data_IF_907436123169
#
_entry.id   IF_907436123169
#
_cell.length_a   1.000
_cell.length_b   1.000
_cell.length_c   1.000
_cell.angle_alpha   90.00
_cell.angle_beta   90.00
_cell.angle_gamma   90.00
#
_symmetry.space_group_name_H-M   'P 1'
#
loop_
_entity.id
_entity.type
_entity.pdbx_description
1 polymer ?
#
# COMPACT_ATOMS: atom_id res chain seq x y z
N UNK A 1 -23.19 -12.56 14.39
CA UNK A 1 -23.94 -11.32 13.32
C UNK A 1 -23.54 -10.09 14.26
N UNK A 2 -23.15 -9.02 13.49
CA UNK A 2 -22.46 -7.87 13.99
C UNK A 2 -23.66 -6.85 12.84
N UNK A 3 -23.58 -5.76 13.27
CA UNK A 3 -24.32 -4.99 12.44
C UNK A 3 -23.72 -3.62 12.78
N UNK A 4 -22.96 -2.77 11.90
CA UNK A 4 -22.63 -1.46 11.78
C UNK A 4 -23.73 -0.32 11.33
N UNK A 5 -24.03 0.32 11.90
CA UNK A 5 -25.04 1.20 11.38
C UNK A 5 -25.04 2.46 12.44
N UNK A 6 -26.04 3.88 12.04
CA UNK A 6 -26.49 5.08 12.40
C UNK A 6 -25.44 5.77 11.74
N UNK A 7 -25.10 5.77 10.73
CA UNK A 7 -24.05 6.44 9.78
C UNK A 7 -24.47 6.32 8.38
N UNK A 8 -24.11 7.35 7.43
CA UNK A 8 -24.22 7.70 6.26
C UNK A 8 -23.23 6.53 5.59
N UNK A 9 -24.02 5.76 4.69
CA UNK A 9 -23.11 4.45 4.14
C UNK A 9 -22.82 4.59 2.64
N UNK A 10 -21.80 4.29 2.16
CA UNK A 10 -21.03 4.71 1.10
C UNK A 10 -20.44 2.70 0.81
N UNK A 11 -20.58 2.39 -0.36
CA UNK A 11 -21.14 0.82 -0.83
C UNK A 11 -19.43 0.75 -1.58
N UNK A 12 -19.56 1.61 -2.77
CA UNK A 12 -18.69 1.63 -4.19
C UNK A 12 -19.17 0.13 -4.72
N UNK A 13 -20.60 0.05 -4.29
CA UNK A 13 -20.71 -1.05 -5.34
C UNK A 13 -21.57 -0.39 -6.57
N UNK A 14 -20.68 -0.96 -7.65
CA UNK A 14 -21.02 -0.57 -9.20
C UNK A 14 -22.39 -1.13 -9.86
N UNK A 15 -22.64 -2.29 -9.15
CA UNK A 15 -23.81 -3.08 -9.97
C UNK A 15 -25.15 -2.90 -8.51
N UNK A 16 -25.02 -2.70 -8.04
CA UNK A 16 -25.67 -2.05 -6.57
C UNK A 16 -26.20 -0.49 -6.51
N UNK A 17 -26.89 -0.11 -5.20
CA UNK A 17 -26.94 0.82 -4.61
C UNK A 17 -25.60 1.79 -3.79
N UNK A 18 -25.24 3.00 -4.43
CA UNK A 18 -23.80 3.22 -3.91
C UNK A 18 -23.62 3.97 -2.66
N UNK A 19 -25.02 4.54 -2.44
CA UNK A 19 -25.15 5.45 -1.27
C UNK A 19 -26.41 5.35 -0.23
N UNK A 20 -26.75 5.09 1.01
CA UNK A 20 -27.50 5.05 1.81
C UNK A 20 -27.34 6.48 3.13
N UNK A 21 -28.51 7.57 3.04
CA UNK A 21 -28.20 8.60 3.82
C UNK A 21 -28.40 7.54 5.44
N UNK A 22 -29.22 6.78 5.61
CA UNK A 22 -29.09 5.81 6.72
C UNK A 22 -28.68 4.40 6.30
N UNK A 23 -28.11 4.12 6.44
CA UNK A 23 -27.24 2.86 5.86
C UNK A 23 -26.49 1.88 6.93
N UNK A 24 -27.08 0.52 6.67
CA UNK A 24 -26.10 -0.27 7.86
C UNK A 24 -25.78 -1.87 6.93
N UNK A 25 -24.27 -2.33 7.55
CA UNK A 25 -24.01 -3.09 7.24
C UNK A 25 -23.93 -4.48 8.06
N UNK A 26 -24.49 -5.47 7.92
CA UNK A 26 -24.40 -7.10 9.10
C UNK A 26 -23.12 -7.81 8.16
N UNK A 27 -22.88 -8.40 9.08
CA UNK A 27 -21.84 -9.16 8.88
C UNK A 27 -21.29 -10.25 10.23
N UNK A 28 -21.09 -11.65 9.24
CA UNK A 28 -20.91 -12.56 9.99
C UNK A 28 -19.44 -13.44 9.50
N UNK A 29 -18.61 -13.52 10.69
CA UNK A 29 -17.10 -13.83 10.55
C UNK A 29 -16.77 -13.34 9.56
N UNK A 30 -16.19 -13.42 8.50
CA UNK A 30 -15.32 -12.74 7.76
C UNK A 30 -15.87 -11.73 6.48
N UNK A 31 -17.30 -12.34 6.65
CA UNK A 31 -18.45 -11.42 5.02
C UNK A 31 -18.93 -10.86 5.49
N UNK A 32 -19.55 -10.30 4.36
CA UNK A 32 -20.54 -9.19 4.69
C UNK A 32 -21.93 -10.03 3.85
N UNK A 33 -22.83 -10.03 5.13
CA UNK A 33 -23.99 -10.78 4.81
C UNK A 33 -25.31 -9.75 4.10
N UNK A 34 -25.21 -8.90 4.23
CA UNK A 34 -26.41 -7.77 4.03
C UNK A 34 -25.85 -6.68 3.90
N UNK A 35 -26.31 -5.47 2.99
CA UNK A 35 -26.03 -4.27 3.25
C UNK A 35 -27.37 -3.29 2.76
N UNK A 36 -28.00 -2.35 3.59
CA UNK A 36 -29.12 -1.35 3.33
C UNK A 36 -30.04 -0.25 4.11
N UNK A 37 -31.21 -0.29 4.08
CA UNK A 37 -31.35 0.72 4.67
C UNK A 37 -31.55 0.12 6.45
N UNK A 38 -31.12 0.91 7.11
CA UNK A 38 -30.76 0.61 8.75
C UNK A 38 -32.13 0.29 9.36
N UNK A 39 -33.13 0.79 9.21
CA UNK A 39 -34.73 0.29 9.66
C UNK A 39 -34.88 -0.96 9.34
N UNK A 40 -34.88 -1.48 8.09
CA UNK A 40 -34.70 -2.48 7.91
C UNK A 40 -33.60 -3.39 8.10
N UNK A 41 -32.62 -3.32 8.40
CA UNK A 41 -31.26 -4.33 9.12
C UNK A 41 -31.82 -4.22 10.41
N UNK A 42 -31.74 -3.48 11.49
CA UNK A 42 -32.36 -3.29 12.88
C UNK A 42 -33.17 -4.34 12.85
N UNK A 43 -34.38 -4.53 11.64
CA UNK A 43 -35.95 -4.84 12.76
C UNK A 43 -35.46 -6.72 12.08
N UNK A 44 -34.62 -6.93 10.92
CA UNK A 44 -34.04 -8.00 10.59
C UNK A 44 -33.63 -9.03 11.66
N UNK A 45 -32.20 -7.93 11.95
CA UNK A 45 -31.06 -8.65 12.97
C UNK A 45 -31.29 -7.92 14.21
N UNK A 46 -32.42 -7.90 14.94
CA UNK A 46 -32.40 -7.53 16.35
C UNK A 46 -31.89 -7.76 17.44
N UNK A 47 -31.19 -8.60 17.00
CA UNK A 47 -29.64 -9.70 18.37
C UNK A 47 -28.76 -9.27 17.64
N UNK A 48 -28.52 -8.63 16.84
CA UNK A 48 -26.93 -8.22 16.21
C UNK A 48 -25.94 -7.52 17.31
N UNK A 49 -24.78 -7.99 17.72
CA UNK A 49 -24.19 -6.94 18.08
C UNK A 49 -24.06 -5.51 17.47
N UNK A 50 -23.81 -4.55 18.10
CA UNK A 50 -24.02 -3.13 17.52
C UNK A 50 -22.47 -2.19 17.41
N UNK A 51 -22.07 -2.15 16.28
CA UNK A 51 -20.75 -1.17 16.07
C UNK A 51 -21.63 0.17 15.41
N UNK A 52 -21.48 0.91 16.55
CA UNK A 52 -22.30 2.14 16.14
C UNK A 52 -21.53 3.36 15.47
N UNK A 53 -21.29 3.79 14.62
CA UNK A 53 -21.06 5.06 13.59
C UNK A 53 -20.80 6.51 14.05
N UNK A 54 -21.92 6.65 14.96
CA UNK A 54 -22.20 7.73 15.49
C UNK A 54 -22.28 9.17 14.85
N UNK A 55 -23.20 8.40 13.85
CA UNK A 55 -23.26 10.24 12.59
C UNK A 55 -22.49 10.04 11.73
N UNK A 56 -21.25 9.23 11.79
CA UNK A 56 -20.33 9.22 10.76
C UNK A 56 -20.33 8.56 9.67
N UNK A 57 -19.12 8.64 9.07
CA UNK A 57 -19.27 7.91 7.37
C UNK A 57 -19.04 6.37 7.29
N UNK A 58 -19.55 5.33 6.79
CA UNK A 58 -19.06 3.74 6.89
C UNK A 58 -19.16 3.48 6.16
N UNK A 59 -17.68 2.92 5.40
CA UNK A 59 -17.29 2.51 3.84
C UNK A 59 -16.50 1.59 3.66
N UNK A 60 -16.43 1.25 2.94
CA UNK A 60 -15.02 0.06 2.69
C UNK A 60 -13.94 0.43 3.31
N UNK A 61 -12.93 -0.51 3.73
CA UNK A 61 -11.51 -0.29 3.75
C UNK A 61 -10.78 -0.18 2.67
N UNK A 62 -9.43 0.77 3.21
CA UNK A 62 -8.65 1.17 2.36
C UNK A 62 -7.63 -0.10 2.39
N UNK A 63 -6.97 0.04 0.77
CA UNK A 63 -5.90 -0.82 0.36
C UNK A 63 -4.87 0.59 0.14
N UNK A 64 -3.85 0.06 0.79
CA UNK A 64 -2.66 0.63 0.40
C UNK A 64 -1.90 0.14 -0.75
N UNK A 65 -1.43 0.15 -2.06
CA UNK A 65 -1.06 -0.63 -3.05
C UNK A 65 0.49 -1.20 -3.27
N UNK A 66 0.86 0.27 -2.46
CA UNK A 66 2.29 0.36 -2.51
C UNK A 66 2.85 1.10 -1.00
N UNK A 67 3.83 0.59 -0.08
CA UNK A 67 4.73 0.85 0.71
C UNK A 67 5.72 0.17 1.16
N UNK A 68 6.58 0.76 2.05
CA UNK A 68 7.66 0.60 2.59
C UNK A 68 8.10 0.18 4.35
N UNK A 69 7.31 -0.98 4.85
CA UNK A 69 7.08 -1.36 6.56
C UNK A 69 8.78 -0.53 6.92
N UNK A 70 9.72 -1.24 5.87
CA UNK A 70 10.76 -0.85 7.18
C UNK A 70 11.44 0.89 7.02
N UNK A 71 10.19 1.48 6.39
CA UNK A 71 10.45 2.79 6.47
C UNK A 71 9.81 3.90 8.01
N UNK A 72 9.05 3.10 8.46
CA UNK A 72 8.39 3.53 9.59
C UNK A 72 8.76 4.56 10.84
N UNK A 73 10.13 3.87 10.97
CA UNK A 73 11.28 4.48 12.14
C UNK A 73 12.08 5.59 11.65
N UNK A 74 11.64 5.92 10.64
CA UNK A 74 12.14 7.57 10.02
C UNK A 74 11.49 8.29 9.83
N UNK A 75 10.14 8.58 10.32
CA UNK A 75 9.36 9.37 10.90
C UNK A 75 10.34 10.44 11.90
N UNK A 76 10.69 11.68 11.26
CA UNK A 76 11.54 12.59 11.85
C UNK A 76 12.50 12.61 11.99
N UNK A 77 13.20 11.50 11.49
CA UNK A 77 15.10 11.30 11.27
C UNK A 77 15.83 12.23 10.78
N UNK A 78 16.34 12.71 11.05
CA UNK A 78 17.96 13.26 10.54
C UNK A 78 19.04 12.80 10.71
N UNK A 79 19.49 12.74 9.24
CA UNK A 79 21.03 12.10 9.36
C UNK A 79 21.98 13.15 9.14
N UNK A 80 23.09 13.29 10.32
CA UNK A 80 23.83 13.99 10.52
C UNK A 80 25.01 14.51 9.26
N UNK A 81 25.04 15.20 8.69
CA UNK A 81 25.66 15.23 7.18
C UNK A 81 25.17 14.81 6.68
N UNK A 82 23.81 14.61 6.10
CA UNK A 82 23.44 13.94 5.00
C UNK A 82 22.47 15.59 4.32
N UNK A 83 22.48 15.93 3.19
CA UNK A 83 22.22 16.92 2.69
C UNK A 83 21.60 16.67 1.27
N UNK A 84 20.84 15.78 0.88
CA UNK A 84 20.69 14.92 -0.21
C UNK A 84 20.54 16.71 -1.37
N UNK A 85 20.84 16.12 -2.68
CA UNK A 85 20.39 17.56 -4.03
C UNK A 85 19.92 16.65 -5.13
N UNK A 86 19.57 15.06 -5.21
CA UNK A 86 19.79 14.67 -6.43
C UNK A 86 18.71 12.98 -5.33
N UNK A 87 18.14 12.61 -6.58
CA UNK A 87 17.35 11.29 -6.09
C UNK A 87 18.37 10.05 -5.40
N UNK A 88 19.63 10.33 -6.24
CA UNK A 88 20.51 9.26 -5.71
C UNK A 88 21.13 9.14 -4.28
N UNK A 89 21.35 10.52 -3.86
CA UNK A 89 21.87 10.89 -3.24
C UNK A 89 21.11 10.66 -1.56
N UNK A 90 19.31 10.50 -2.13
CA UNK A 90 18.14 10.60 -1.33
C UNK A 90 18.35 9.34 -0.56
N UNK A 91 18.67 8.15 -1.90
CA UNK A 91 18.80 6.72 -1.50
C UNK A 91 19.53 6.45 -1.10
N UNK A 92 20.65 6.57 -1.43
CA UNK A 92 22.18 6.32 -0.93
C UNK A 92 22.32 6.99 0.73
N UNK A 93 22.18 8.13 1.00
CA UNK A 93 22.09 8.85 2.10
C UNK A 93 20.97 8.62 3.13
N UNK A 94 19.83 8.15 2.95
CA UNK A 94 18.56 8.18 4.02
C UNK A 94 18.34 6.71 3.49
N UNK A 95 17.61 6.30 2.69
CA UNK A 95 17.01 4.58 2.48
C UNK A 95 17.82 3.90 2.92
N UNK A 96 18.73 3.66 1.66
CA UNK A 96 19.73 2.36 2.19
C UNK A 96 20.70 2.78 2.98
N UNK A 97 20.52 3.93 3.82
CA UNK A 97 21.65 4.12 5.21
C UNK A 97 20.99 3.18 6.35
N UNK A 98 19.27 3.16 6.22
CA UNK A 98 18.48 2.51 7.24
C UNK A 98 18.56 1.13 7.13
N UNK A 99 18.42 0.94 5.67
CA UNK A 99 18.17 -0.52 5.52
C UNK A 99 18.98 -1.07 5.54
N UNK A 100 20.55 -0.61 5.56
CA UNK A 100 22.16 -1.69 6.25
C UNK A 100 21.81 -1.23 7.61
N UNK A 101 21.16 -1.01 8.14
CA UNK A 101 21.30 -0.74 9.90
C UNK A 101 19.90 -1.62 10.52
N UNK A 102 18.95 -1.88 9.52
CA UNK A 102 17.75 -2.15 10.05
C UNK A 102 18.02 -3.12 10.27
N UNK A 103 18.15 -4.10 11.86
CA UNK A 103 17.84 -5.92 12.20
C UNK A 103 16.64 -5.99 12.38
N UNK A 104 16.74 -7.59 12.75
CA UNK A 104 15.07 -8.43 13.27
C UNK A 104 14.43 -7.58 14.07
N UNK A 105 15.12 -6.70 14.90
CA UNK A 105 14.15 -6.45 16.13
C UNK A 105 13.97 -5.04 15.46
N UNK A 106 14.15 -4.24 14.88
CA UNK A 106 14.11 -3.06 14.22
C UNK A 106 12.85 -3.19 12.81
N UNK A 107 13.10 -4.82 12.20
CA UNK A 107 12.21 -4.78 11.53
C UNK A 107 10.47 -5.11 11.79
N UNK A 108 10.80 -5.75 13.60
CA UNK A 108 9.41 -5.83 13.84
C UNK A 108 8.64 -4.82 14.40
N UNK A 109 9.67 -4.00 14.98
CA UNK A 109 9.21 -2.72 15.63
C UNK A 109 8.54 -1.71 14.71
N UNK A 110 9.03 -1.64 13.10
CA UNK A 110 8.66 -1.09 12.32
C UNK A 110 7.36 -1.55 11.31
N UNK A 111 7.55 -3.09 11.29
CA UNK A 111 5.91 -3.57 11.46
C UNK A 111 4.78 -3.08 12.03
N UNK A 112 5.04 -3.67 13.33
CA UNK A 112 4.43 -2.99 14.59
C UNK A 112 3.66 -1.37 14.47
N UNK A 113 4.61 -0.90 13.91
CA UNK A 113 4.36 0.49 13.78
C UNK A 113 3.73 1.39 12.50
N UNK A 114 4.15 0.34 11.52
CA UNK A 114 3.25 0.91 10.40
C UNK A 114 1.82 0.15 10.13
N UNK A 115 1.68 -1.14 11.00
CA UNK A 115 0.70 -1.88 10.86
C UNK A 115 -0.45 -1.07 11.80
N UNK A 116 -0.26 -0.32 12.87
CA UNK A 116 -0.81 0.60 13.78
C UNK A 116 -1.36 1.33 13.40
N UNK A 117 -0.45 2.52 12.63
CA UNK A 117 -0.82 3.66 11.79
C UNK A 117 -1.94 3.60 10.66
N UNK A 118 -1.38 1.99 10.16
CA UNK A 118 -2.04 1.84 8.75
C UNK A 118 -3.82 1.56 9.51
N UNK A 119 -4.19 0.97 10.59
CA UNK A 119 -5.22 0.51 11.44
C UNK A 119 -5.82 1.99 11.48
N UNK A 120 -5.18 2.74 12.25
CA UNK A 120 -5.57 4.24 12.66
C UNK A 120 -5.79 5.06 11.32
N UNK A 121 -5.44 4.63 10.23
CA UNK A 121 -5.71 5.71 9.18
C UNK A 121 -7.10 4.61 7.96
N UNK A 122 -7.46 3.63 8.96
CA UNK A 122 -8.94 3.11 7.58
C UNK A 122 -7.97 2.00 7.03
N UNK A 123 -6.76 1.65 6.97
CA UNK A 123 -6.01 1.06 5.72
C UNK A 123 -6.01 -0.88 6.62
N UNK A 124 -6.90 -1.41 5.94
CA UNK A 124 -6.72 -3.25 5.76
C UNK A 124 -5.90 -3.75 5.18
N UNK A 125 -5.43 -3.54 3.90
CA UNK A 125 -4.40 -4.06 3.05
C UNK A 125 -3.37 -3.71 2.68
N UNK A 126 -2.23 -3.62 2.61
CA UNK A 126 -0.84 -3.63 2.39
C UNK A 126 -0.24 -4.54 1.33
N UNK A 127 0.29 -3.64 0.39
CA UNK A 127 1.32 -4.09 -0.30
C UNK A 127 2.55 -3.88 0.02
N UNK A 128 3.42 -4.12 0.86
CA UNK A 128 4.68 -4.11 1.10
C UNK A 128 5.80 -4.26 0.17
N UNK A 129 7.11 -3.64 0.10
CA UNK A 129 8.22 -3.18 -0.63
C UNK A 129 9.31 -3.28 0.27
N UNK A 130 9.63 -4.59 1.04
CA UNK A 130 10.79 -4.58 2.23
C UNK A 130 12.12 -4.64 1.87
N UNK A 131 13.05 -3.93 2.58
CA UNK A 131 14.16 -3.97 2.72
C UNK A 131 15.13 -3.86 4.03
N UNK A 132 16.09 -4.46 4.05
CA UNK A 132 16.68 -4.01 5.84
C UNK A 132 17.95 -5.37 5.50
N UNK A 133 18.91 -4.48 4.98
CA UNK A 133 20.22 -5.62 4.17
C UNK A 133 20.96 -5.43 5.33
N UNK A 134 20.88 -5.08 6.51
CA UNK A 134 21.21 -5.14 7.40
C UNK A 134 20.93 -6.80 8.26
N UNK A 135 20.14 -7.37 8.87
CA UNK A 135 19.20 -8.89 8.76
C UNK A 135 18.55 -9.01 7.48
N UNK A 136 18.95 -9.88 6.50
CA UNK A 136 17.79 -10.13 5.32
C UNK A 136 16.73 -11.39 5.76
N UNK A 137 17.89 -12.65 6.04
CA UNK A 137 16.88 -14.15 6.42
C UNK A 137 16.15 -13.82 7.26
N UNK A 138 14.69 -14.18 7.23
CA UNK A 138 13.69 -14.68 8.40
C UNK A 138 12.76 -13.13 8.27
N UNK A 139 13.02 -12.32 7.88
CA UNK A 139 12.53 -10.80 7.59
C UNK A 139 10.75 -10.51 7.51
N UNK A 140 10.63 -11.03 6.02
CA UNK A 140 9.34 -11.61 5.48
C UNK A 140 8.75 -12.58 6.54
N UNK A 141 8.95 -13.07 7.45
CA UNK A 141 8.21 -14.21 8.07
C UNK A 141 8.15 -13.02 9.46
N UNK A 142 8.85 -12.24 10.16
CA UNK A 142 8.58 -12.11 11.37
C UNK A 142 7.45 -10.18 10.93
N UNK A 143 8.19 -9.92 9.31
CA UNK A 143 6.44 -9.10 9.50
C UNK A 143 5.23 -9.61 9.21
N UNK A 144 5.28 -10.84 8.73
CA UNK A 144 4.06 -11.32 8.50
C UNK A 144 3.21 -11.82 9.84
N UNK A 145 4.45 -12.44 11.12
CA UNK A 145 3.61 -12.49 12.11
C UNK A 145 2.90 -11.41 12.58
N UNK A 146 3.31 -10.06 12.42
CA UNK A 146 3.16 -8.99 13.12
C UNK A 146 1.63 -8.60 12.00
N UNK A 147 1.47 -8.89 11.19
CA UNK A 147 0.99 -8.78 10.23
C UNK A 147 -0.54 -9.43 10.85
N UNK A 148 -0.20 -10.62 11.02
CA UNK A 148 -1.58 -11.82 11.66
C UNK A 148 -1.46 -11.26 12.99
N UNK A 149 -0.53 -11.13 13.97
CA UNK A 149 -0.84 -10.06 15.27
C UNK A 149 -1.91 -9.15 15.39
N UNK A 150 -1.65 -8.56 14.56
CA UNK A 150 -2.37 -6.96 14.22
C UNK A 150 -3.70 -7.35 13.51
N UNK A 151 -3.55 -8.29 12.53
CA UNK A 151 -4.59 -8.52 11.64
C UNK A 151 -5.18 -7.97 10.26
N UNK A 152 -4.20 -7.93 10.02
CA UNK A 152 -4.21 -6.84 8.65
C UNK A 152 -3.92 -7.69 7.53
N UNK A 153 -4.71 -7.48 6.38
CA UNK A 153 -4.38 -8.36 5.31
C UNK A 153 -2.93 -7.56 4.28
N UNK A 154 -1.86 -8.39 4.17
CA UNK A 154 -0.55 -8.47 3.68
C UNK A 154 -0.09 -9.48 2.19
N UNK A 155 0.66 -8.32 1.34
CA UNK A 155 0.76 -8.96 0.34
C UNK A 155 2.50 -8.44 0.44
N UNK A 156 3.49 -9.24 0.99
CA UNK A 156 4.82 -9.05 0.94
C UNK A 156 5.70 -9.66 0.33
N UNK A 157 7.13 -8.77 -0.36
CA UNK A 157 8.02 -9.11 -0.92
C UNK A 157 9.45 -8.12 -0.44
N UNK A 158 10.62 -8.96 -0.41
CA UNK A 158 11.87 -8.50 -0.50
C UNK A 158 12.82 -7.68 -1.63
N UNK A 159 13.32 -6.35 -1.35
CA UNK A 159 13.83 -6.20 -2.74
C UNK A 159 15.11 -6.53 -2.77
N UNK A 160 15.28 -7.22 -4.18
CA UNK A 160 16.75 -7.98 -4.22
C UNK A 160 17.64 -6.80 -5.47
N UNK A 161 18.71 -6.62 -5.11
CA UNK A 161 19.67 -5.55 -5.23
C UNK A 161 20.84 -6.38 -5.08
N UNK A 162 21.70 -5.75 -6.07
CA UNK A 162 23.25 -5.84 -6.14
C UNK A 162 23.93 -5.33 -5.71
N UNK A 163 23.54 -3.59 -4.84
CA UNK A 163 24.42 -2.47 -4.24
C UNK A 163 25.19 -2.99 -3.20
N UNK A 164 24.62 -4.29 -2.61
CA UNK A 164 25.64 -4.72 -0.92
C UNK A 164 26.13 -5.53 -1.84
N UNK A 165 26.18 -6.27 -2.75
CA UNK A 165 27.33 -7.60 -3.10
C UNK A 165 26.61 -8.64 -3.11
N UNK A 166 27.01 -9.79 -3.86
CA UNK A 166 26.58 -11.08 -4.51
C UNK A 166 25.82 -12.10 -3.07
N UNK A 167 26.64 -11.36 -2.24
CA UNK A 167 25.88 -12.87 -1.40
C UNK A 167 24.60 -11.85 -0.65
N UNK A 168 24.46 -10.96 -0.31
CA UNK A 168 23.24 -10.14 0.24
C UNK A 168 21.94 -10.07 -0.58
N UNK A 169 22.54 -10.52 -2.06
CA UNK A 169 21.62 -10.79 -3.19
C UNK A 169 21.18 -11.59 -3.25
N UNK A 170 21.90 -12.70 -3.23
CA UNK A 170 21.28 -14.40 -2.94
C UNK A 170 20.52 -14.54 -1.70
N UNK A 171 21.12 -13.75 -0.55
CA UNK A 171 20.04 -14.13 0.20
C UNK A 171 18.69 -13.28 0.45
N UNK A 172 18.52 -12.47 0.11
CA UNK A 172 17.16 -11.46 -0.70
C UNK A 172 16.43 -12.50 -1.86
N UNK A 173 17.18 -12.80 -2.80
CA UNK A 173 16.01 -14.24 -3.63
C UNK A 173 15.95 -15.16 -3.01
N UNK A 174 16.68 -15.64 -2.03
CA UNK A 174 16.16 -16.91 -1.58
C UNK A 174 14.95 -16.25 -0.09
N UNK A 175 15.11 -15.15 0.45
CA UNK A 175 13.90 -14.80 1.24
C UNK A 175 12.82 -14.45 0.78
N UNK A 176 12.61 -14.10 -0.64
CA UNK A 176 11.06 -14.22 -1.25
C UNK A 176 11.01 -15.47 -2.03
N UNK A 177 12.07 -16.25 -2.43
CA UNK A 177 11.50 -17.78 -2.51
C UNK A 177 10.64 -19.09 -1.50
N UNK A 178 11.74 -18.45 -0.30
CA UNK A 178 11.16 -19.62 0.77
C UNK A 178 9.78 -18.56 1.11
N UNK A 179 9.51 -17.72 1.16
CA UNK A 179 9.06 -16.94 1.45
C UNK A 179 7.29 -17.08 0.79
N UNK A 180 7.50 -16.78 -0.90
CA UNK A 180 6.59 -17.31 -1.67
C UNK A 180 5.71 -19.04 -0.85
N UNK A 181 6.89 -19.73 -0.91
CA UNK A 181 7.04 -21.11 -0.58
C UNK A 181 6.15 -21.44 0.02
N UNK A 182 6.58 -20.59 1.22
CA UNK A 182 5.50 -20.75 2.89
C UNK A 182 4.31 -19.90 2.52
N UNK A 183 3.79 -18.73 2.25
CA UNK A 183 2.96 -18.29 1.73
C UNK A 183 1.30 -19.53 0.67
N UNK A 184 2.18 -20.24 0.09
CA UNK A 184 1.29 -21.85 -0.84
C UNK A 184 0.73 -22.38 0.11
N UNK A 185 2.08 -23.18 1.09
CA UNK A 185 1.51 -23.68 2.03
C UNK A 185 0.77 -23.42 3.00
N UNK A 186 1.01 -22.17 3.56
CA UNK A 186 -0.38 -21.91 4.31
C UNK A 186 -1.67 -21.33 4.24
N UNK A 187 -1.87 -21.25 2.88
CA UNK A 187 -3.04 -21.02 2.40
C UNK A 187 -3.87 -20.22 3.26
N UNK A 188 -3.26 -18.80 3.67
CA UNK A 188 -4.09 -17.92 4.50
C UNK A 188 -4.49 -16.62 3.31
N UNK A 189 -6.26 -16.87 3.61
CA UNK A 189 -6.55 -15.84 2.65
C UNK A 189 -5.99 -14.23 2.99
N UNK A 190 -5.32 -14.36 4.32
CA UNK A 190 -4.85 -12.52 4.79
C UNK A 190 -3.56 -12.55 4.56
N UNK A 191 -3.24 -13.52 4.07
CA UNK A 191 -1.47 -13.50 3.52
C UNK A 191 -0.81 -14.15 2.16
N UNK A 192 -0.26 -12.87 1.06
CA UNK A 192 0.46 -13.12 -0.14
C UNK A 192 1.58 -12.52 -0.40
N UNK A 193 2.19 -13.14 -1.47
CA UNK A 193 3.99 -13.14 -0.99
C UNK A 193 3.67 -12.66 -2.96
N UNK A 194 4.73 -11.45 -3.05
CA UNK A 194 4.93 -11.17 -4.80
C UNK A 194 6.79 -11.54 -4.49
N UNK A 195 7.37 -11.06 -5.74
CA UNK A 195 8.86 -11.44 -5.84
C UNK A 195 9.47 -9.71 -5.96
N UNK A 196 9.76 -8.79 -4.86
CA UNK A 196 10.48 -8.47 -4.82
C UNK A 196 11.55 -8.06 -5.68
N UNK A 197 11.64 -6.68 -6.74
CA UNK A 197 12.94 -6.47 -6.91
C UNK A 197 13.55 -4.71 -6.60
N UNK A 198 14.13 -4.25 -6.48
CA UNK A 198 14.74 -2.73 -6.16
C UNK A 198 14.09 -1.79 -7.30
N UNK A 199 15.06 -1.69 -7.90
CA UNK A 199 14.61 -0.90 -9.61
C UNK A 199 15.68 -1.41 -10.13
N UNK A 200 16.04 -0.92 -11.19
CA UNK A 200 16.52 -1.44 -12.73
C UNK A 200 18.10 -0.98 -12.62
N UNK A 201 18.35 0.08 -12.15
CA UNK A 201 19.65 0.33 -11.91
C UNK A 201 20.87 -0.19 -10.69
N UNK A 202 19.83 -0.58 -10.37
CA UNK A 202 20.90 -1.57 -8.76
C UNK A 202 20.41 -3.40 -9.19
N UNK A 203 20.02 -3.63 -10.04
CA UNK A 203 19.59 -5.16 -11.02
C UNK A 203 20.40 -5.60 -12.05
N UNK A 204 21.48 -6.07 -11.93
CA UNK A 204 21.93 -6.93 -13.18
C UNK A 204 20.94 -7.61 -13.95
N UNK A 205 21.10 -8.09 -15.40
CA UNK A 205 20.29 -8.65 -16.43
C UNK A 205 20.67 -10.35 -15.27
N UNK A 206 22.55 -10.54 -15.05
CA UNK A 206 22.49 -11.94 -14.17
C UNK A 206 21.86 -12.21 -13.40
N UNK A 207 20.83 -10.99 -12.02
CA UNK A 207 20.15 -11.13 -10.86
C UNK A 207 19.10 -11.31 -11.73
N UNK A 208 18.39 -10.19 -12.52
CA UNK A 208 16.81 -10.91 -13.42
C UNK A 208 16.48 -11.99 -13.88
N UNK A 209 17.71 -12.76 -14.02
CA UNK A 209 17.85 -14.29 -14.49
C UNK A 209 17.70 -15.08 -13.67
N UNK A 210 18.32 -14.69 -12.49
CA UNK A 210 18.29 -15.01 -11.13
C UNK A 210 17.13 -15.24 -10.57
N UNK A 211 16.27 -14.14 -10.41
CA UNK A 211 14.90 -13.67 -9.75
C UNK A 211 13.96 -14.91 -10.48
N UNK A 212 13.80 -14.68 -11.74
CA UNK A 212 13.18 -15.54 -12.55
C UNK A 212 13.06 -16.95 -12.82
N UNK A 213 14.01 -17.37 -12.58
CA UNK A 213 14.47 -19.01 -12.04
C UNK A 213 13.97 -19.45 -10.79
N UNK A 214 14.21 -18.28 -9.61
CA UNK A 214 13.78 -18.36 -8.41
C UNK A 214 12.54 -18.44 -8.54
N UNK A 215 11.98 -17.45 -8.76
CA UNK A 215 10.22 -16.98 -8.88
C UNK A 215 9.57 -18.06 -9.92
N UNK A 216 10.11 -19.24 -10.88
CA UNK A 216 9.81 -20.11 -11.79
C UNK A 216 7.81 -19.79 -12.04
N UNK A 217 7.69 -18.74 -12.26
CA UNK A 217 6.23 -18.24 -12.34
C UNK A 217 5.29 -18.47 -11.27
N UNK A 218 5.85 -18.56 -10.22
CA UNK A 218 5.14 -18.85 -9.21
C UNK A 218 4.02 -18.03 -8.68
N UNK A 219 4.33 -16.21 -8.69
CA UNK A 219 3.85 -15.19 -8.22
C UNK A 219 4.07 -14.25 -9.96
N UNK A 220 3.56 -12.87 -9.14
CA UNK A 220 3.98 -11.72 -10.15
C UNK A 220 5.37 -10.72 -9.20
N UNK A 221 5.98 -9.98 -9.92
CA UNK A 221 6.83 -8.82 -9.28
C UNK A 221 6.50 -7.62 -8.88
N UNK A 222 7.07 -7.22 -7.70
CA UNK A 222 7.00 -5.74 -7.45
C UNK A 222 8.64 -5.02 -7.77
N UNK A 223 8.47 -4.08 -8.32
CA UNK A 223 9.78 -3.56 -8.44
C UNK A 223 9.54 -1.95 -8.81
N UNK A 224 10.20 -0.97 -8.57
CA UNK A 224 10.24 0.19 -8.78
C UNK A 224 11.01 0.03 -10.49
N UNK A 225 10.09 1.41 -11.22
CA UNK A 225 10.40 1.79 -12.64
C UNK A 225 10.67 2.82 -12.83
N UNK A 226 11.60 3.30 -13.46
CA UNK A 226 11.41 4.83 -14.21
C UNK A 226 11.19 5.39 -12.93
N UNK A 227 11.57 5.48 -11.94
CA UNK A 227 11.00 6.66 -10.52
C UNK A 227 12.18 8.02 -10.57
N UNK A 228 12.84 7.58 -10.94
CA UNK A 228 14.34 8.93 -11.22
C UNK A 228 14.72 8.46 -12.86
N UNK A 229 15.62 10.02 -13.07
CA UNK A 229 15.99 9.46 -14.51
C UNK A 229 17.31 8.64 -14.69
N UNK A 230 18.05 8.85 -13.47
CA UNK A 230 19.06 7.33 -13.80
C UNK A 230 18.87 6.38 -13.65
N UNK A 231 17.43 5.76 -13.19
CA UNK A 231 17.13 4.80 -13.83
C UNK A 231 17.11 4.43 -15.12
N UNK A 232 16.73 5.35 -16.06
CA UNK A 232 16.43 5.36 -17.61
C UNK A 232 17.88 5.74 -17.98
N UNK A 233 18.69 6.57 -17.89
CA UNK A 233 19.78 6.31 -18.34
C UNK A 233 20.86 5.42 -17.99
N UNK A 234 20.82 4.78 -16.39
CA UNK A 234 21.77 3.24 -16.55
C UNK A 234 21.18 2.41 -17.20
N UNK A 235 19.94 2.44 -17.70
CA UNK A 235 19.47 0.88 -18.32
C UNK A 235 19.50 1.08 -19.82
N UNK A 236 19.47 2.56 -20.41
CA UNK A 236 19.56 2.74 -21.66
C UNK A 236 21.69 2.93 -22.01
N UNK A 237 22.39 3.22 -20.75
CA UNK A 237 23.71 2.70 -20.92
C UNK A 237 24.56 2.36 -20.72
N UNK A 238 23.86 1.38 -19.93
CA UNK A 238 24.62 -0.37 -20.06
C UNK A 238 23.95 -1.19 -20.28
N UNK A 239 22.68 -1.63 -20.97
CA UNK A 239 22.00 -2.37 -21.50
C UNK A 239 20.95 -2.15 -23.13
N UNK A 240 21.22 -1.05 -22.98
CA UNK A 240 20.48 -0.44 -24.09
C UNK A 240 19.28 -0.61 -24.61
N UNK A 241 18.87 -0.31 -23.08
CA UNK A 241 17.33 -0.83 -23.40
C UNK A 241 16.34 0.62 -22.03
N UNK A 242 15.52 0.84 -22.46
CA UNK A 242 14.75 1.10 -21.36
C UNK A 242 14.04 0.29 -20.01
N UNK A 243 13.77 1.01 -18.89
CA UNK A 243 13.27 0.13 -17.59
C UNK A 243 12.18 -0.78 -18.45
N UNK A 244 11.40 -0.65 -18.94
CA UNK A 244 10.01 -1.36 -19.12
C UNK A 244 10.50 -2.64 -20.18
N UNK A 245 11.44 -2.10 -21.31
CA UNK A 245 11.81 -3.24 -22.23
C UNK A 245 12.37 -4.15 -21.97
N UNK A 246 13.84 -3.63 -21.15
CA UNK A 246 14.59 -4.41 -19.92
C UNK A 246 13.38 -5.41 -19.13
N UNK A 247 12.51 -4.93 -18.67
CA UNK A 247 11.74 -6.02 -17.61
C UNK A 247 11.25 -7.15 -18.75
N UNK A 248 10.57 -6.42 -19.88
CA UNK A 248 10.17 -7.22 -20.82
C UNK A 248 10.85 -8.55 -21.28
N UNK A 249 12.37 -8.02 -21.76
CA UNK A 249 13.21 -9.14 -22.29
C UNK A 249 13.31 -10.13 -21.07
N UNK A 250 13.55 -9.58 -20.29
CA UNK A 250 13.59 -10.92 -18.98
C UNK A 250 12.52 -11.63 -18.24
N UNK A 251 11.38 -11.55 -18.67
CA UNK A 251 9.47 -12.12 -18.90
C UNK A 251 9.17 -11.33 -17.57
N UNK A 252 9.94 -10.67 -16.84
CA UNK A 252 9.13 -10.20 -15.43
C UNK A 252 7.76 -9.75 -15.49
N UNK A 253 7.09 -9.11 -16.75
CA UNK A 253 6.04 -8.14 -17.09
C UNK A 253 5.00 -8.93 -17.12
N UNK A 254 3.70 -8.81 -16.45
CA UNK A 254 2.50 -9.65 -16.30
C UNK A 254 1.39 -9.13 -15.78
N UNK A 255 0.27 -10.13 -15.40
CA UNK A 255 -0.64 -9.71 -15.37
C UNK A 255 -1.15 -9.42 -13.65
N UNK A 256 0.25 -10.34 -12.79
CA UNK A 256 0.62 -10.15 -11.40
C UNK A 256 1.64 -9.01 -10.91
N UNK A 257 2.24 -8.25 -12.01
CA UNK A 257 3.30 -7.66 -11.72
C UNK A 257 2.95 -6.16 -11.33
N UNK A 258 3.34 -5.90 -10.83
CA UNK A 258 3.11 -4.46 -9.85
C UNK A 258 4.52 -3.65 -10.14
N UNK A 259 4.21 -2.44 -10.84
CA UNK A 259 5.10 -1.33 -11.26
C UNK A 259 5.38 -0.25 -10.52
N UNK A 260 6.18 -0.13 -9.85
CA UNK A 260 6.03 1.31 -8.69
C UNK A 260 6.53 2.60 -9.52
N UNK A 261 5.89 3.79 -9.40
CA UNK A 261 6.08 5.09 -9.78
C UNK A 261 5.60 5.45 -11.03
N UNK A 262 6.47 4.68 -12.16
CA UNK A 262 6.39 4.75 -13.62
C UNK A 262 6.65 6.60 -14.34
N UNK A 263 7.22 7.19 -13.63
CA UNK A 263 7.24 8.84 -13.52
C UNK A 263 8.05 8.86 -15.23
N UNK A 264 9.02 8.41 -15.40
CA UNK A 264 10.00 8.89 -16.70
C UNK A 264 9.53 7.58 -17.78
N UNK A 265 8.21 6.97 -17.84
CA UNK A 265 8.28 5.87 -18.78
C UNK A 265 8.00 6.89 -20.17
N UNK A 266 7.87 6.44 -21.12
CA UNK A 266 7.70 6.93 -22.88
C UNK A 266 6.34 6.08 -22.74
N UNK A 267 5.77 6.57 -24.21
CA UNK A 267 4.76 5.77 -24.78
C UNK A 267 4.90 4.93 -25.20
N UNK A 268 6.22 3.85 -26.18
CA UNK A 268 6.17 2.72 -26.08
C UNK A 268 5.63 1.86 -25.21
N UNK A 269 6.83 2.48 -23.70
CA UNK A 269 6.48 1.57 -22.90
C UNK A 269 5.56 1.41 -21.77
N UNK A 270 4.66 2.53 -21.76
CA UNK A 270 2.80 2.32 -21.57
C UNK A 270 2.18 1.66 -22.21
N UNK A 271 2.50 1.14 -23.69
CA UNK A 271 2.25 0.52 -24.57
C UNK A 271 2.32 -0.86 -24.05
N UNK A 272 3.59 -1.59 -23.61
CA UNK A 272 4.11 -2.58 -23.70
C UNK A 272 3.36 -2.53 -21.78
N UNK A 273 3.28 -1.99 -21.10
CA UNK A 273 2.71 -2.26 -20.02
C UNK A 273 1.39 -2.54 -20.34
N UNK A 274 0.79 -1.99 -21.07
CA UNK A 274 -0.82 -2.25 -21.50
C UNK A 274 -1.05 -3.70 -21.84
N UNK A 275 0.22 -4.12 -23.08
CA UNK A 275 0.02 -5.07 -23.72
C UNK A 275 0.09 -6.01 -23.18
N UNK A 276 1.32 -6.34 -21.66
CA UNK A 276 1.33 -7.14 -20.74
C UNK A 276 0.20 -7.57 -19.56
N UNK A 277 -0.54 -6.60 -19.47
CA UNK A 277 -1.59 -6.27 -18.60
C UNK A 277 -0.91 -5.81 -17.00
N UNK A 278 0.39 -5.30 -17.06
CA UNK A 278 0.80 -5.39 -15.88
C UNK A 278 0.46 -3.89 -15.36
N UNK A 279 0.20 -3.95 -13.59
CA UNK A 279 -0.34 -3.22 -12.75
C UNK A 279 0.67 -1.62 -12.37
N UNK A 280 0.83 -1.24 -12.63
CA UNK A 280 0.75 0.52 -12.04
C UNK A 280 0.80 1.38 -10.62
N UNK A 281 1.54 1.33 -9.57
CA UNK A 281 1.51 2.28 -8.51
C UNK A 281 1.38 3.29 -8.79
N UNK A 282 0.77 4.63 -8.33
CA UNK A 282 1.65 5.70 -8.16
C UNK A 282 1.47 6.30 -6.50
N UNK A 283 2.71 7.12 -6.45
CA UNK A 283 2.85 7.45 -5.23
C UNK A 283 3.14 8.58 -5.12
N UNK A 284 2.17 9.68 -5.10
CA UNK A 284 2.29 11.08 -5.12
C UNK A 284 2.73 11.62 -4.39
N UNK A 285 3.07 11.29 -3.05
CA UNK A 285 3.60 12.26 -1.85
C UNK A 285 5.31 12.12 -1.71
N UNK A 286 5.28 10.76 -2.09
CA UNK A 286 6.78 10.30 -2.61
C UNK A 286 7.32 10.93 -3.75
N UNK A 287 6.52 10.97 -4.62
CA UNK A 287 7.36 11.58 -6.08
C UNK A 287 7.57 12.84 -5.98
N UNK A 288 6.60 13.86 -5.34
CA UNK A 288 6.80 15.00 -4.99
C UNK A 288 7.71 15.07 -3.76
N UNK A 289 7.66 14.57 -2.97
CA UNK A 289 8.82 15.05 -1.84
C UNK A 289 10.15 14.44 -2.31
N UNK A 290 10.78 13.77 -2.63
CA UNK A 290 11.49 13.38 -3.26
C UNK A 290 12.37 13.79 -4.47
N UNK A 291 11.24 15.51 -5.00
CA UNK A 291 12.25 15.93 -6.55
C UNK A 291 12.01 14.97 -7.56
N UNK A 292 11.15 14.18 -7.93
CA UNK A 292 11.70 13.42 -8.88
C UNK A 292 10.09 13.52 -10.20
N UNK A 293 9.44 13.83 -10.03
CA UNK A 293 8.65 14.69 -10.99
C UNK A 293 7.05 13.78 -10.53
N UNK A 294 6.18 13.98 -11.43
CA UNK A 294 4.78 13.49 -11.48
C UNK A 294 4.68 12.44 -12.45
N UNK A 295 3.80 11.46 -11.46
CA UNK A 295 3.46 10.08 -12.26
C UNK A 295 2.57 10.59 -13.52
N UNK A 296 2.85 10.34 -14.89
CA UNK A 296 1.76 10.51 -16.12
C UNK A 296 -0.01 9.86 -16.21
N UNK A 297 -0.48 10.34 -15.19
CA UNK A 297 -1.39 9.66 -13.96
C UNK A 297 -2.78 9.58 -15.74
N UNK A 298 -2.90 10.63 -16.35
CA UNK A 298 -3.96 10.62 -16.87
C UNK A 298 -3.48 9.83 -18.43
N UNK A 299 -2.09 9.81 -18.91
CA UNK A 299 -1.59 9.31 -20.48
C UNK A 299 -2.27 7.69 -19.67
N UNK A 300 -1.54 7.49 -18.61
CA UNK A 300 -1.88 5.41 -18.00
C UNK A 300 -3.01 5.43 -18.23
N UNK A 301 -3.66 6.32 -17.46
CA UNK A 301 -5.42 5.81 -17.50
C UNK A 301 -6.11 5.81 -18.90
N UNK A 302 -5.95 6.86 -19.72
CA UNK A 302 -6.20 6.99 -20.97
C UNK A 302 -6.45 5.65 -21.64
N UNK A 303 -5.03 4.87 -21.58
CA UNK A 303 -4.93 3.41 -22.04
C UNK A 303 -5.43 2.74 -21.79
N UNK A 304 -6.22 2.76 -20.48
CA UNK A 304 -6.69 1.49 -19.83
C UNK A 304 -5.73 0.98 -18.88
N UNK A 305 -4.45 1.19 -18.48
CA UNK A 305 -4.02 0.21 -18.34
C UNK A 305 -4.33 0.53 -16.27
N UNK A 306 -4.35 -0.63 -16.15
CA UNK A 306 -4.22 -0.48 -14.18
C UNK A 306 -3.71 -0.29 -13.09
N UNK A 307 -3.84 1.11 -13.04
CA UNK A 307 -3.24 2.29 -12.45
C UNK A 307 -3.97 2.03 -11.08
N UNK A 308 -3.12 1.63 -9.66
CA UNK A 308 -3.58 1.87 -8.09
C UNK A 308 -2.35 3.44 -7.93
N UNK A 309 -2.86 3.04 -6.19
CA UNK A 309 -1.98 3.95 -5.60
C UNK A 309 -1.65 3.54 -4.00
N UNK A 310 -0.17 3.75 -4.32
CA UNK A 310 -0.01 3.58 -2.66
C UNK A 310 0.43 4.97 -1.99
N UNK A 311 1.58 5.11 -0.96
CA UNK A 311 1.56 5.98 0.03
C UNK A 311 3.27 5.79 -0.15
N UNK A 312 3.86 4.62 -0.33
CA UNK A 312 5.02 4.21 -0.56
C UNK A 312 5.92 4.60 1.14
N UNK A 313 7.00 5.17 1.38
CA UNK A 313 7.92 6.04 2.36
C UNK A 313 7.19 6.95 2.91
N UNK A 314 6.34 7.37 2.93
CA UNK A 314 5.92 8.68 3.08
C UNK A 314 4.42 9.33 4.36
N UNK A 315 3.68 8.21 4.18
CA UNK A 315 2.73 8.55 4.70
C UNK A 315 1.88 6.75 4.89
N UNK A 316 0.94 6.62 5.79
CA UNK A 316 -0.16 5.71 5.91
C UNK A 316 -1.78 6.16 5.66
N UNK A 317 -1.59 7.37 5.31
CA UNK A 317 -2.90 8.23 5.18
C UNK A 317 -3.71 8.40 3.54
N UNK A 318 -4.30 7.41 3.02
CA UNK A 318 -4.32 7.53 1.64
C UNK A 318 -5.74 8.40 1.09
N UNK A 319 -6.11 8.80 2.14
CA UNK A 319 -7.13 10.23 1.58
C UNK A 319 -6.36 11.03 1.66
N UNK A 320 -5.10 11.37 2.32
CA UNK A 320 -4.52 12.44 2.09
C UNK A 320 -3.68 12.30 0.67
N UNK A 321 -2.69 10.83 0.03
CA UNK A 321 -1.97 10.47 -0.93
C UNK A 321 -3.55 10.86 -1.96
N UNK A 322 -4.82 10.49 -2.24
CA UNK A 322 -5.97 11.01 -2.84
C UNK A 322 -5.96 12.52 -3.20
N UNK A 323 -6.46 13.65 -2.15
CA UNK A 323 -5.88 14.90 -2.66
C UNK A 323 -4.62 15.27 -3.18
N UNK A 324 -3.07 14.74 -2.79
CA UNK A 324 -2.29 14.90 -3.46
C UNK A 324 -2.02 14.72 -4.69
N UNK A 325 -2.28 13.58 -4.95
CA UNK A 325 -3.01 13.09 -6.10
C UNK A 325 -3.62 14.24 -7.60
N UNK A 326 -4.43 14.32 -7.00
CA UNK A 326 -5.64 15.50 -8.03
C UNK A 326 -4.61 16.43 -8.19
N UNK A 327 -3.88 17.31 -6.72
CA UNK A 327 -3.14 18.68 -7.10
C UNK A 327 -2.60 18.42 -7.69
N UNK A 328 -1.65 17.10 -8.02
CA UNK A 328 -0.21 17.11 -8.58
C UNK A 328 -0.92 17.20 -10.09
N UNK A 329 -1.89 16.33 -10.32
CA UNK A 329 -1.95 16.29 -11.92
C UNK A 329 -2.32 17.57 -12.47
N UNK A 330 -3.75 18.28 -11.11
CA UNK A 330 -3.95 20.07 -11.95
C UNK A 330 -2.72 20.55 -12.29
N UNK A 331 -1.65 20.65 -11.32
CA UNK A 331 -0.74 21.44 -11.35
C UNK A 331 0.48 20.97 -12.89
N UNK A 332 0.55 19.94 -12.51
CA UNK A 332 1.54 19.35 -13.85
C UNK A 332 1.11 19.86 -15.31
N UNK A 333 -0.63 19.84 -15.49
CA UNK A 333 -0.97 19.34 -16.50
C UNK A 333 -1.52 21.16 -17.23
N UNK A 334 -1.35 21.63 -16.00
CA UNK A 334 -2.17 23.25 -16.02
C UNK A 334 -3.56 23.45 -16.09
N UNK A 335 -3.85 22.38 -16.22
CA UNK A 335 -5.76 22.38 -16.30
C UNK A 335 -6.83 21.87 -15.23
N UNK A 336 -7.62 22.42 -14.55
CA UNK A 336 -8.83 22.59 -13.61
C UNK A 336 -9.12 21.42 -13.60
N UNK A 337 -9.81 21.00 -14.30
CA UNK A 337 -10.81 19.80 -14.88
C UNK A 337 -10.52 18.34 -15.34
N UNK A 338 -8.84 18.14 -15.22
CA UNK A 338 -8.59 16.82 -14.98
C UNK A 338 -8.33 16.31 -13.73
N UNK A 339 -8.32 14.93 -13.39
CA UNK A 339 -7.55 13.98 -12.21
C UNK A 339 -8.42 13.62 -11.82
N UNK A 340 -9.91 14.03 -11.81
CA UNK A 340 -10.64 13.37 -11.36
C UNK A 340 -11.24 12.43 -10.77
N UNK A 341 -11.77 11.80 -11.69
CA UNK A 341 -12.31 10.57 -12.45
C UNK A 341 -10.86 9.44 -11.97
N UNK A 342 -9.65 9.61 -12.73
CA UNK A 342 -8.72 9.00 -12.37
C UNK A 342 -8.05 8.67 -11.65
N UNK A 343 -7.66 9.84 -10.16
CA UNK A 343 -7.53 9.25 -9.06
C UNK A 343 -8.41 8.63 -8.33
N UNK A 344 -9.65 9.05 -8.12
CA UNK A 344 -10.53 8.00 -7.37
C UNK A 344 -10.78 6.80 -7.79
N UNK A 345 -10.92 6.42 -9.13
CA UNK A 345 -10.50 5.46 -9.87
C UNK A 345 -9.36 4.82 -9.33
N UNK A 346 -8.02 5.41 -9.00
CA UNK A 346 -7.01 4.35 -8.31
C UNK A 346 -7.32 4.07 -6.91
N UNK A 347 -7.73 4.51 -6.16
CA UNK A 347 -8.12 4.60 -4.86
C UNK A 347 -9.19 3.40 -4.42
N UNK A 348 -10.28 4.02 -4.79
CA UNK A 348 -11.71 2.82 -4.50
C UNK A 348 -11.74 1.79 -5.44
N UNK A 349 -11.35 1.93 -6.94
CA UNK A 349 -11.95 0.62 -7.75
C UNK A 349 -10.31 0.15 -8.12
N UNK A 350 -9.60 0.60 -8.98
CA UNK A 350 -8.61 0.07 -9.39
C UNK A 350 -7.18 -0.75 -8.15
N UNK A 351 -7.63 -0.43 -6.32
CA UNK A 351 -6.65 -1.02 -5.70
C UNK A 351 -7.16 -1.96 -5.00
N UNK A 352 -8.81 -2.26 -5.10
CA UNK A 352 -9.35 -3.53 -5.16
C UNK A 352 -9.32 -4.49 -6.16
N UNK A 353 -9.04 -3.45 -7.33
CA UNK A 353 -8.93 -4.82 -8.77
C UNK A 353 -7.65 -5.59 -8.60
N UNK A 354 -6.64 -4.79 -7.77
CA UNK A 354 -5.19 -5.23 -7.66
C UNK A 354 -4.86 -6.08 -6.65
N UNK A 355 -5.92 -5.93 -5.87
CA UNK A 355 -6.10 -6.84 -4.54
C UNK A 355 -6.71 -8.11 -4.86
N UNK A 356 -7.59 -8.28 -5.45
CA UNK A 356 -8.29 -9.26 -6.41
C UNK A 356 -7.28 -10.32 -7.42
N UNK A 357 -5.67 -9.68 -7.70
CA UNK A 357 -5.10 -10.64 -7.95
C UNK A 357 -4.59 -11.42 -7.35
N UNK A 358 -4.10 -11.35 -5.76
CA UNK A 358 -3.80 -11.36 -4.79
C UNK A 358 -4.31 -12.61 -3.44
N UNK A 359 -5.54 -11.72 -3.60
CA UNK A 359 -5.88 -12.59 -2.09
C UNK A 359 -7.50 -12.53 -2.83
N UNK A 360 -8.23 -13.77 -2.16
CA UNK A 360 -9.40 -14.54 -2.68
C UNK A 360 -10.49 -14.08 -2.10
N UNK A 361 -10.77 -12.97 -1.53
CA UNK A 361 -12.14 -12.30 -1.25
C UNK A 361 -12.19 -10.50 -1.66
N UNK A 362 -13.31 -10.70 -2.47
CA UNK A 362 -13.83 -9.46 -2.87
C UNK A 362 -13.19 -8.25 -1.74
N UNK A 363 -12.89 -6.98 -2.19
CA UNK A 363 -12.02 -6.59 -1.41
C UNK A 363 -12.60 -5.16 -1.79
N UNK A 364 -12.24 -3.61 -0.90
CA UNK A 364 -13.21 -2.53 -1.61
C UNK A 364 -14.32 -2.03 -1.96
N UNK A 365 -15.36 -2.77 -1.29
CA UNK A 365 -16.84 -2.81 -1.90
C UNK A 365 -17.88 -3.76 -0.19
N UNK A 366 -18.58 -2.51 -0.09
CA UNK A 366 -19.96 -3.23 0.39
C UNK A 366 -20.84 -3.70 0.22
N UNK A 367 -20.62 -5.04 -0.29
CA UNK A 367 -22.17 -6.04 -0.69
C UNK A 367 -22.07 -7.38 -0.02
N UNK A 368 -23.38 -7.83 -0.38
CA UNK A 368 -23.01 -9.61 0.23
C UNK A 368 -21.99 -10.17 -0.31
N UNK A 369 -21.54 -11.18 0.43
CA UNK A 369 -20.49 -11.96 0.16
C UNK A 369 -19.08 -11.12 -0.15
N UNK A 370 -19.19 -10.44 -0.18
CA UNK A 370 -17.32 -9.23 -0.37
C UNK A 370 -17.09 -9.59 1.56
N UNK A 371 -15.54 -9.55 1.55
CA UNK A 371 -15.21 -9.49 2.93
C UNK A 371 -15.59 -8.24 3.87
N UNK A 372 -15.79 -8.54 5.22
CA UNK A 372 -16.24 -7.84 6.07
C UNK A 372 -14.82 -6.97 6.69
N UNK A 373 -14.20 -6.09 5.45
CA UNK A 373 -13.26 -4.92 5.98
C UNK A 373 -14.05 -3.35 5.52
N UNK A 374 -14.56 -2.97 6.72
CA UNK A 374 -15.24 -1.68 6.88
C UNK A 374 -14.67 -0.72 7.72
N UNK A 375 -14.70 0.27 7.82
CA UNK A 375 -14.28 1.62 7.96
C UNK A 375 -15.67 2.34 8.35
N UNK A 376 -15.33 2.71 9.53
CA UNK A 376 -16.19 4.17 10.09
C UNK A 376 -15.37 5.58 10.26
N UNK A 377 -16.20 6.68 9.65
CA UNK A 377 -15.10 7.55 9.69
C UNK A 377 -15.80 8.85 10.68
N UNK A 378 -15.28 9.56 11.17
CA UNK A 378 -15.94 10.58 12.22
C UNK A 378 -16.20 12.09 11.20
N UNK A 379 -16.89 11.88 10.25
CA UNK A 379 -17.18 13.14 8.99
C UNK A 379 -18.66 13.23 9.70
N UNK A 380 -18.60 14.60 10.12
CA UNK A 380 -20.18 14.90 9.70
C UNK A 380 -19.99 16.35 8.81
N UNK A 381 -20.67 16.01 7.60
CA UNK A 381 -20.78 17.10 6.77
C UNK A 381 -21.64 18.62 7.08
N UNK A 382 -20.97 19.28 6.69
CA UNK A 382 -21.78 21.19 6.79
C UNK A 382 -22.12 21.37 5.51
N UNK A 383 -22.00 20.50 4.86
CA UNK A 383 -22.39 21.35 3.39
C UNK A 383 -23.57 19.53 2.52
N UNK A 384 -24.35 19.62 1.96
CA UNK A 384 -25.15 19.04 1.27
C UNK A 384 -24.68 17.51 1.01
N UNK A 385 -24.60 16.41 1.86
CA UNK A 385 -24.17 15.06 1.24
C UNK A 385 -24.78 14.30 0.58
N UNK A 386 -24.42 13.58 -0.92
CA UNK A 386 -25.09 13.07 -1.92
C UNK A 386 -24.44 11.88 -2.57
N UNK A 387 -25.04 10.94 -3.39
CA UNK A 387 -24.07 9.89 -3.88
C UNK A 387 -23.21 10.33 -5.42
N UNK A 388 -23.50 12.02 -5.84
CA UNK A 388 -23.11 12.45 -6.53
C UNK A 388 -22.07 13.48 -6.04
N UNK A 389 -21.58 13.53 -5.12
CA UNK A 389 -20.72 14.43 -4.24
C UNK A 389 -19.57 14.00 -3.34
N UNK A 390 -19.86 12.42 -3.15
CA UNK A 390 -19.16 11.46 -2.02
C UNK A 390 -17.57 12.03 -2.74
N UNK A 391 -17.18 11.75 -3.72
CA UNK A 391 -15.65 11.85 -4.10
C UNK A 391 -15.03 13.53 -3.46
N UNK A 392 -16.15 14.20 -3.48
CA UNK A 392 -15.97 16.15 -3.31
C UNK A 392 -15.36 15.66 -1.59
N UNK A 393 -16.41 15.31 -1.17
CA UNK A 393 -16.15 15.24 0.64
C UNK A 393 -14.94 14.29 1.11
N UNK A 394 -14.47 12.90 0.33
CA UNK A 394 -13.82 12.30 0.20
C UNK A 394 -12.45 13.01 -0.20
N UNK A 395 -12.26 14.13 -1.05
CA UNK A 395 -10.92 14.59 -1.29
C UNK A 395 -10.55 15.76 -0.48
N UNK A 396 -11.69 16.41 -0.11
CA UNK A 396 -11.47 17.83 0.67
C UNK A 396 -11.91 17.54 1.85
N UNK A 397 -12.43 17.32 2.14
CA UNK A 397 -13.24 16.80 3.81
C UNK A 397 -13.16 15.53 4.69
N UNK A 398 -12.01 14.88 4.51
CA UNK A 398 -12.07 13.54 4.55
C UNK A 398 -10.66 13.34 5.20
N UNK A 399 -9.60 12.73 6.18
CA UNK A 399 -8.39 12.22 6.09
C UNK A 399 -8.43 11.26 6.79
N UNK A 400 -7.51 10.31 6.91
CA UNK A 400 -7.25 8.88 7.45
C UNK A 400 -7.52 9.36 8.95
N UNK A 401 -6.68 10.36 9.84
CA UNK A 401 -6.81 10.52 11.10
C UNK A 401 -8.02 10.80 11.26
N UNK A 402 -9.75 10.90 11.03
CA UNK A 402 -10.88 10.97 11.21
C UNK A 402 -11.50 9.99 11.01
N UNK A 403 -10.89 8.35 10.51
CA UNK A 403 -10.82 6.88 10.73
C UNK A 403 -11.34 6.72 12.65
N UNK A 404 -12.19 6.27 12.76
CA UNK A 404 -12.21 5.98 14.33
C UNK A 404 -12.94 4.21 14.87
N UNK A 405 -13.14 3.85 13.76
CA UNK A 405 -13.45 2.60 13.82
C UNK A 405 -12.70 1.63 12.54
N UNK A 406 -12.20 0.39 12.80
CA UNK A 406 -11.40 -0.09 11.67
C UNK A 406 -11.83 -1.66 11.80
N UNK A 407 -12.47 -2.16 10.86
CA UNK A 407 -12.51 -3.98 10.86
C UNK A 407 -11.78 -4.66 9.51
N UNK A 408 -11.44 -5.58 10.25
CA UNK A 408 -10.57 -6.29 8.53
C UNK A 408 -11.18 -7.83 8.56
N UNK A 409 -11.64 -8.16 7.63
CA UNK A 409 -12.36 -9.65 7.94
C UNK A 409 -12.75 -10.17 9.32
N UNK A 410 -13.73 -9.39 9.03
CA UNK A 410 -15.04 -9.23 10.30
C UNK A 410 -14.38 -9.13 11.89
N UNK A 411 -13.13 -8.77 12.08
CA UNK A 411 -12.63 -8.36 13.28
C UNK A 411 -12.37 -7.03 13.94
N UNK A 412 -12.86 -6.61 14.99
CA UNK A 412 -12.80 -4.94 15.13
C UNK A 412 -11.36 -4.64 15.45
N UNK A 413 -10.46 -4.00 14.94
CA UNK A 413 -9.39 -3.90 15.17
C UNK A 413 -8.66 -2.51 15.71
N UNK A 414 -9.79 -1.56 15.45
CA UNK A 414 -9.83 -0.48 16.43
C UNK A 414 -11.49 0.03 16.46
N UNK A 415 -11.63 0.49 17.85
CA UNK A 415 -13.11 1.14 17.95
C UNK A 415 -12.69 2.54 18.71
N UNK A 416 -13.30 3.55 18.36
CA UNK A 416 -13.35 4.93 18.76
C UNK A 416 -12.14 5.45 18.98
N UNK A 417 -11.31 5.05 17.84
CA UNK A 417 -9.67 5.16 18.09
C UNK A 417 -8.71 4.39 19.15
N UNK A 418 -9.43 3.76 19.51
CA UNK A 418 -8.25 2.68 20.76
C UNK A 418 -8.21 1.64 19.82
N UNK A 419 -7.70 0.66 19.79
CA UNK A 419 -6.96 -0.20 19.48
C UNK A 419 -7.55 -1.18 20.02
N UNK A 420 -8.12 -2.55 19.75
CA UNK A 420 -8.28 -3.65 20.55
C UNK A 420 -7.09 -4.72 20.54
N UNK A 421 -7.39 -4.87 22.27
CA UNK A 421 -6.57 -6.12 22.36
C UNK A 421 -4.72 -5.77 22.29
N UNK A 422 -4.58 -4.59 21.68
CA UNK A 422 -3.04 -4.25 21.81
C UNK A 422 -2.80 -3.10 23.09
N UNK A 423 -1.79 -3.30 23.78
CA UNK A 423 -1.20 -2.12 24.70
C UNK A 423 -0.82 -1.31 23.70
N UNK A 424 -1.17 -0.14 23.58
CA UNK A 424 -0.14 0.93 22.52
C UNK A 424 0.74 1.80 23.18
N UNK A 425 0.78 1.84 24.88
CA UNK A 425 1.55 1.95 25.56
C UNK A 425 2.56 1.49 25.12
N UNK A 426 2.68 0.24 25.55
CA UNK A 426 4.10 -0.63 25.63
C UNK A 426 4.39 -1.26 24.24
N UNK A 427 3.67 -0.84 23.35
CA UNK A 427 3.93 -1.27 21.70
C UNK A 427 4.95 0.00 21.15
N UNK A 428 4.17 1.50 21.59
CA UNK A 428 5.17 2.34 21.33
C UNK A 428 6.23 2.90 22.21
N UNK A 429 6.08 2.22 23.64
CA UNK A 429 7.75 2.55 24.36
C UNK A 429 8.41 1.40 23.49
N UNK A 430 8.33 0.55 22.84
CA UNK A 430 9.21 -0.39 22.41
C UNK A 430 9.72 -0.06 20.90
N UNK A 431 8.63 0.27 20.24
CA UNK A 431 9.01 0.77 18.86
C UNK A 431 9.93 2.41 18.65
N UNK A 432 9.86 3.13 20.12
CA UNK A 432 10.80 4.09 20.41
C UNK A 432 11.71 3.56 20.93
N UNK A 433 12.52 2.88 21.41
CA UNK A 433 13.64 2.61 21.88
C UNK A 433 14.41 1.76 20.47
N UNK A 434 13.60 1.09 19.73
CA UNK A 434 14.24 0.45 18.36
C UNK A 434 14.79 1.52 17.48
N UNK A 435 13.65 2.84 17.35
CA UNK A 435 14.16 3.83 16.67
C UNK A 435 15.23 4.91 17.11
N UNK A 436 15.18 4.63 18.60
CA UNK A 436 16.71 5.42 19.22
C UNK A 436 17.99 4.51 18.59
N UNK A 437 17.97 2.93 18.76
CA UNK A 437 19.12 2.40 18.56
C UNK A 437 19.35 2.96 17.08
N UNK A 438 18.43 2.86 16.12
CA UNK A 438 18.37 2.80 14.44
C UNK A 438 19.09 4.15 14.27
N UNK A 439 18.60 5.15 15.35
CA UNK A 439 18.99 6.63 15.27
C UNK A 439 20.29 6.92 15.59
N UNK A 440 20.75 6.36 16.17
CA UNK A 440 21.79 6.39 17.30
C UNK A 440 22.80 5.67 16.64
N UNK A 441 22.57 4.53 15.95
CA UNK A 441 24.05 3.80 14.77
C UNK A 441 23.92 4.73 13.52
N UNK A 442 22.82 5.36 12.85
CA UNK A 442 22.94 6.11 12.02
C UNK A 442 24.08 7.42 12.29
N UNK A 443 23.64 8.15 13.26
CA UNK A 443 24.69 9.24 13.62
C UNK A 443 25.73 9.72 14.69
N UNK A 444 25.75 8.16 15.08
CA UNK A 444 27.22 7.94 15.94
C UNK A 444 26.71 8.96 16.99
N UNK A 445 25.46 8.64 17.81
CA UNK A 445 25.21 9.30 19.26
C UNK A 445 24.25 8.60 20.18
N UNK A 446 23.54 8.82 21.19
CA UNK A 446 22.29 8.27 21.95
C UNK A 446 21.62 9.28 21.73
N UNK A 447 20.07 8.70 21.91
CA UNK A 447 18.89 9.68 21.40
C UNK A 447 18.51 9.48 22.99
#
# INVERSE_FOLDING_TARGET
MVLVTHGRLITRDSEGKGYYEHGAVAYEGTKIVEVGEEAALRAKYAEAEIVDAKGGVIMPALINAHTHIYSALARGLSIVGNNPTNFYEVLDGTWWAIDRHLMMDGTRASATALYMDSIKQGVTTIFDHHASYGEIPGTLFTISEESRRLGLRSCLCYEVSDRDGEEKCLQAIKENADFITYCQKQNDPMLAAMFGGHALFTISDKTFDRMVEANNGRTGYHIHVSEGMNDVYDSLQNYGRRPVQRLQDHGILGEKTILGHCIHVNTAEMDIIKETGTMVVNNPESNMGNAIGICPVLQLHKRGILLGMGTDAYTTDMLESLKVALCSQRSQNCLPNVGWCEVTDMLFHNNAKIGARYFPDELGVLKAGAAADIIVMDYKPFTPFSDENIDGHMIFGMTGRQCQTTIAAGKVLMQDRVLVGIDEEAENAHILEAAKKLWGDLNHRTY
#
